data_IF_034282475269
#
_entry.id   IF_034282475269
#
_cell.length_a   1.000
_cell.length_b   1.000
_cell.length_c   1.000
_cell.angle_alpha   90.00
_cell.angle_beta   90.00
_cell.angle_gamma   90.00
#
_symmetry.space_group_name_H-M   'P 1'
#
loop_
_entity.id
_entity.type
_entity.pdbx_description
1 polymer ?
#
# COMPACT_ATOMS: atom_id res chain seq x y z
N UNK A 1 -4.19 -6.18 -13.04
CA UNK A 1 -3.69 -4.94 -12.81
C UNK A 1 -5.19 -4.16 -13.09
N UNK A 2 -5.04 -3.05 -12.24
CA UNK A 2 -5.80 -1.66 -12.64
C UNK A 2 -5.57 -1.18 -13.63
N UNK A 3 -6.20 -0.39 -14.64
CA UNK A 3 -5.58 0.58 -15.07
C UNK A 3 -5.43 1.86 -15.03
N UNK A 4 -4.03 2.25 -14.94
CA UNK A 4 -3.82 3.77 -14.96
C UNK A 4 -4.71 4.24 -14.26
N UNK A 5 -5.72 5.13 -15.18
CA UNK A 5 -6.72 6.03 -14.69
C UNK A 5 -7.70 5.90 -13.81
N UNK A 6 -8.52 3.72 -13.48
CA UNK A 6 -8.39 3.99 -12.00
C UNK A 6 -8.07 3.79 -10.94
N UNK A 7 -6.55 3.67 -11.59
CA UNK A 7 -5.37 4.08 -9.85
C UNK A 7 -5.29 5.17 -9.51
N UNK A 8 -5.41 6.08 -10.36
CA UNK A 8 -5.27 7.35 -9.92
C UNK A 8 -6.90 7.55 -9.28
N UNK A 9 -7.90 7.28 -10.03
CA UNK A 9 -9.23 7.62 -9.44
C UNK A 9 -9.18 7.04 -7.78
N UNK A 10 -8.80 6.51 -8.20
CA UNK A 10 -8.96 5.59 -5.96
C UNK A 10 -8.11 6.10 -5.31
N UNK A 11 -6.73 6.49 -5.80
CA UNK A 11 -5.63 7.52 -5.11
C UNK A 11 -6.64 8.96 -4.82
N UNK A 12 -6.78 9.55 -6.00
CA UNK A 12 -7.85 10.30 -5.54
C UNK A 12 -8.84 11.02 -4.26
N UNK A 13 -9.62 9.42 -4.82
CA UNK A 13 -10.58 9.43 -3.43
C UNK A 13 -9.84 9.03 -2.16
N UNK A 14 -9.46 8.07 -1.51
CA UNK A 14 -8.92 8.08 -0.71
C UNK A 14 -8.12 9.31 0.25
N UNK A 15 -7.09 9.79 -0.68
CA UNK A 15 -7.20 11.20 -0.29
C UNK A 15 -8.46 11.92 -0.05
N UNK A 16 -9.10 12.15 -0.37
CA UNK A 16 -10.30 13.01 -0.35
C UNK A 16 -11.09 12.37 0.77
N UNK A 17 -10.92 11.48 1.62
CA UNK A 17 -11.37 10.82 2.66
C UNK A 17 -10.45 10.71 3.78
N UNK A 18 -9.03 11.15 3.31
CA UNK A 18 -8.29 11.12 4.80
C UNK A 18 -7.45 9.98 4.80
N UNK A 19 -7.59 8.92 3.93
CA UNK A 19 -7.31 7.45 3.68
C UNK A 19 -5.74 7.63 3.84
N UNK A 20 -4.99 6.88 4.14
CA UNK A 20 -3.19 6.51 3.96
C UNK A 20 -3.38 5.93 2.34
N UNK A 21 -3.60 6.10 1.17
CA UNK A 21 -3.19 4.71 0.10
C UNK A 21 -1.69 3.99 -0.32
N UNK A 22 -2.26 2.78 -0.28
CA UNK A 22 -1.08 1.83 -0.17
C UNK A 22 -1.13 0.97 -1.16
N UNK A 23 -0.12 -0.14 -1.35
CA UNK A 23 -0.29 -0.88 -2.70
C UNK A 23 -0.57 -2.66 -2.16
N UNK A 24 -1.02 -3.83 -2.70
CA UNK A 24 -0.30 -4.97 -2.92
C UNK A 24 -1.07 -5.70 -3.72
N UNK A 25 -0.17 -6.72 -3.57
CA UNK A 25 -0.37 -8.05 -4.41
C UNK A 25 -0.91 -9.06 -4.15
N UNK A 26 -2.01 -8.96 -3.17
CA UNK A 26 -2.83 -9.98 -2.90
C UNK A 26 -2.44 -11.21 -2.89
N UNK A 27 -1.38 -11.73 -3.14
CA UNK A 27 -1.36 -13.12 -3.16
C UNK A 27 -1.04 -14.01 -1.67
N UNK A 28 -2.08 -14.91 -2.14
CA UNK A 28 -2.55 -15.79 -0.72
C UNK A 28 -1.63 -16.91 -0.67
N UNK A 29 -0.46 -17.91 -1.42
CA UNK A 29 0.52 -18.43 -1.39
C UNK A 29 2.04 -18.40 -0.49
N UNK A 30 2.10 -19.20 0.00
CA UNK A 30 3.61 -19.46 0.49
C UNK A 30 4.65 -18.37 0.28
N UNK A 31 5.00 -17.59 1.23
CA UNK A 31 6.65 -16.65 0.96
C UNK A 31 7.32 -17.40 -0.59
N UNK A 32 7.41 -16.70 -1.48
CA UNK A 32 8.19 -16.71 -2.53
C UNK A 32 9.91 -16.50 -2.16
N UNK A 33 10.72 -16.80 -1.74
CA UNK A 33 12.59 -16.60 -2.19
C UNK A 33 12.61 -15.68 -3.46
N UNK A 34 13.12 -14.44 -3.01
CA UNK A 34 13.78 -13.69 -3.88
C UNK A 34 12.63 -12.90 -4.45
N UNK A 35 11.70 -12.81 -3.81
CA UNK A 35 10.36 -11.45 -3.66
C UNK A 35 11.07 -10.10 -2.83
N UNK A 36 11.34 -8.75 -3.30
CA UNK A 36 11.60 -8.12 -2.33
C UNK A 36 9.94 -7.38 -2.12
N UNK A 37 10.07 -7.11 -0.51
CA UNK A 37 9.13 -6.15 0.23
C UNK A 37 8.38 -5.16 -0.70
N UNK A 38 7.36 -4.74 -0.92
CA UNK A 38 7.27 -4.08 -1.85
C UNK A 38 7.15 -3.82 -3.54
N UNK A 39 7.69 -5.42 -3.78
CA UNK A 39 7.71 -4.83 -5.13
C UNK A 39 6.76 -6.01 -5.57
N UNK A 40 6.37 -6.51 -6.85
CA UNK A 40 5.27 -7.20 -6.54
C UNK A 40 5.81 -7.61 -8.40
N UNK A 41 4.98 -9.11 -8.92
CA UNK A 41 4.57 -9.23 -9.89
C UNK A 41 4.25 -8.12 -11.02
N UNK A 42 4.60 -7.66 -12.19
CA UNK A 42 4.24 -6.79 -13.27
C UNK A 42 4.81 -5.26 -12.72
N UNK A 43 3.72 -3.95 -12.51
CA UNK A 43 4.05 -2.65 -12.32
C UNK A 43 3.87 -1.82 -10.68
N UNK A 44 3.84 -3.43 -10.11
CA UNK A 44 3.46 -3.32 -8.30
C UNK A 44 4.42 -2.64 -7.77
N UNK A 45 4.58 -1.12 -7.25
CA UNK A 45 5.77 -1.21 -6.82
C UNK A 45 5.24 0.09 -5.42
N UNK A 46 5.00 -0.81 -4.05
CA UNK A 46 4.92 0.16 -3.00
C UNK A 46 5.86 0.91 -2.47
N UNK A 47 5.64 2.33 -2.58
CA UNK A 47 7.38 3.18 -2.36
C UNK A 47 7.39 3.27 -0.31
N UNK A 48 8.47 3.36 0.36
CA UNK A 48 8.32 3.01 1.52
C UNK A 48 7.72 4.46 2.18
N UNK A 49 7.54 5.94 1.83
CA UNK A 49 6.31 7.05 2.02
C UNK A 49 5.23 5.86 2.16
N UNK A 50 4.73 5.77 2.34
CA UNK A 50 3.18 4.80 2.51
C UNK A 50 3.67 4.15 4.09
N UNK A 51 4.55 3.31 4.25
CA UNK A 51 5.25 3.06 5.68
C UNK A 51 5.15 3.90 6.74
N UNK A 52 5.93 5.09 6.04
CA UNK A 52 6.08 6.02 7.13
C UNK A 52 5.08 7.21 7.13
N UNK A 53 4.17 7.38 6.20
CA UNK A 53 2.64 7.93 6.75
C UNK A 53 1.70 7.07 7.76
N UNK A 54 2.26 5.46 7.36
CA UNK A 54 1.61 4.53 8.45
C UNK A 54 2.19 4.84 9.49
N UNK A 55 2.84 4.65 10.21
CA UNK A 55 3.88 4.89 10.73
C UNK A 55 3.54 6.75 11.78
N UNK A 56 3.72 7.42 10.84
CA UNK A 56 3.19 8.53 11.47
C UNK A 56 1.55 9.01 11.79
N UNK A 57 0.97 8.55 11.40
CA UNK A 57 -0.92 8.26 11.74
C UNK A 57 -1.10 6.78 12.41
N UNK A 58 -0.14 5.87 13.07
CA UNK A 58 -0.02 4.41 13.76
C UNK A 58 -0.81 6.17 15.78
N UNK A 59 -1.93 5.34 15.78
CA UNK A 59 -2.52 6.13 16.79
C UNK A 59 -1.90 5.53 18.42
N UNK A 60 -0.75 6.71 19.42
CA UNK A 60 -0.61 6.73 20.34
C UNK A 60 -0.70 5.36 21.66
N UNK A 61 -0.39 4.71 21.73
CA UNK A 61 -0.84 3.01 21.81
C UNK A 61 -2.27 3.93 23.35
N UNK A 62 -3.80 3.19 22.58
CA UNK A 62 -4.19 3.22 24.11
C UNK A 62 -4.04 2.41 24.97
N UNK A 63 -3.90 2.63 26.38
CA UNK A 63 -3.20 1.73 26.89
C UNK A 63 -4.08 0.33 26.87
N UNK A 64 -3.29 -0.89 27.22
CA UNK A 64 -3.82 -2.01 26.89
C UNK A 64 -4.61 -2.40 28.44
#
# INVERSE_FOLDING_TARGET
>A
EYPPPLRTRLAEMAAGFGLIATGGSDYHGTYKPGLDLGIGHGDLSVPDAAYDALLAARPREAPR
#
